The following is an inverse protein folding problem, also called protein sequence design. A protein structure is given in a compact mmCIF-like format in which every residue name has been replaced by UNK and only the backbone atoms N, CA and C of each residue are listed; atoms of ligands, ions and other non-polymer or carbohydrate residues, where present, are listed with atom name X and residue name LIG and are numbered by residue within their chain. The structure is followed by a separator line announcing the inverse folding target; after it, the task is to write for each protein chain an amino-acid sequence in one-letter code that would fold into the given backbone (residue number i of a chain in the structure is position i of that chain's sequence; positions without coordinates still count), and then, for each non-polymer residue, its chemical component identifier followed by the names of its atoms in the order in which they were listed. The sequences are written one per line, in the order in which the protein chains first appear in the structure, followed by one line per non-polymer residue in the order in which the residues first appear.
data_IF_373502813886
#
_entry.id   IF_373502813886
#
_cell.length_a   1.000
_cell.length_b   1.000
_cell.length_c   1.000
_cell.angle_alpha   90.00
_cell.angle_beta   90.00
_cell.angle_gamma   90.00
#
_symmetry.space_group_name_H-M   'P 1'
#
loop_
_entity.id
_entity.type
_entity.pdbx_description
1 polymer ?
#
# COMPACT_ATOMS: atom_id res chain seq x y z
N UNK A 1 0.56 -22.62 10.62
CA UNK A 1 1.17 -23.20 9.44
C UNK A 1 0.08 -22.19 9.01
N UNK A 2 0.68 -21.43 7.63
CA UNK A 2 -0.05 -20.42 7.16
C UNK A 2 -0.94 -21.47 5.87
N UNK A 3 -2.34 -21.31 5.77
CA UNK A 3 -3.51 -22.06 4.80
C UNK A 3 -3.94 -21.07 4.40
N UNK A 4 -4.78 -21.37 3.15
CA UNK A 4 -5.28 -20.60 2.53
C UNK A 4 -6.24 -19.80 3.52
N UNK A 5 -7.35 -20.53 3.77
CA UNK A 5 -8.82 -20.28 5.22
C UNK A 5 -7.56 -19.05 6.04
N UNK A 6 -6.91 -19.43 6.47
CA UNK A 6 -6.49 -18.18 7.44
C UNK A 6 -5.91 -16.79 6.85
N UNK A 7 -5.30 -17.26 5.35
CA UNK A 7 -4.65 -15.98 4.68
C UNK A 7 -6.40 -15.24 4.59
N UNK A 8 -7.36 -15.72 3.74
CA UNK A 8 -8.96 -15.32 3.57
C UNK A 8 -9.22 -14.73 4.47
N UNK A 9 -9.57 -15.28 5.67
CA UNK A 9 -9.76 -14.37 7.07
C UNK A 9 -9.28 -13.63 7.62
N UNK A 10 -8.09 -13.22 7.35
CA UNK A 10 -7.57 -12.41 7.80
C UNK A 10 -7.69 -11.04 6.77
N UNK A 11 -7.74 -11.22 5.20
CA UNK A 11 -7.84 -10.32 4.36
C UNK A 11 -9.28 -9.49 4.46
N UNK A 12 -10.25 -10.79 4.64
CA UNK A 12 -11.63 -10.06 5.35
C UNK A 12 -11.70 -9.29 6.16
N UNK A 13 -11.16 -9.56 6.83
CA UNK A 13 -11.35 -9.10 8.73
C UNK A 13 -10.10 -7.92 8.62
N UNK A 14 -9.19 -7.82 7.99
CA UNK A 14 -8.34 -6.77 8.19
C UNK A 14 -8.54 -5.35 7.83
N UNK A 15 -8.37 -4.21 8.82
CA UNK A 15 -8.87 -2.94 8.14
C UNK A 15 -7.95 -2.53 6.87
N UNK A 16 -7.63 -1.83 6.08
CA UNK A 16 -7.01 -1.28 5.22
C UNK A 16 -5.50 -0.93 5.58
N UNK A 17 -5.15 -0.46 6.38
CA UNK A 17 -4.10 -0.31 7.07
C UNK A 17 -3.15 -1.76 7.12
N UNK A 18 -3.64 -2.26 8.05
CA UNK A 18 -3.58 -3.65 8.45
C UNK A 18 -2.65 -4.34 7.13
N UNK A 19 -3.80 -4.43 6.27
CA UNK A 19 -3.43 -5.82 4.77
C UNK A 19 -2.57 -4.95 3.79
N UNK A 20 -2.21 -3.42 4.20
CA UNK A 20 -0.83 -2.86 2.84
C UNK A 20 -0.14 -3.08 4.35
N UNK A 21 0.12 -3.00 5.52
CA UNK A 21 1.36 -3.55 6.11
C UNK A 21 1.73 -5.27 5.66
N UNK A 22 0.58 -5.66 6.02
CA UNK A 22 0.98 -7.61 5.98
C UNK A 22 1.40 -7.59 4.51
N UNK A 23 0.88 -6.81 3.55
CA UNK A 23 1.49 -7.08 2.20
C UNK A 23 2.44 -6.82 2.24
N UNK A 24 3.03 -5.83 2.85
CA UNK A 24 4.69 -5.53 2.84
C UNK A 24 5.46 -6.11 3.65
N UNK A 25 5.13 -7.17 4.64
CA UNK A 25 5.78 -8.00 5.39
C UNK A 25 5.91 -9.32 4.28
N UNK A 26 4.58 -9.53 3.64
CA UNK A 26 5.18 -10.42 2.42
C UNK A 26 5.73 -10.24 1.45
N UNK A 27 6.45 -9.20 0.82
CA UNK A 27 7.43 -8.36 0.15
C UNK A 27 6.31 -8.32 -0.90
N UNK A 28 4.92 -9.09 -1.32
CA UNK A 28 3.73 -8.21 -1.98
C UNK A 28 4.14 -6.53 -2.41
N UNK A 29 4.29 -6.05 -1.09
CA UNK A 29 4.40 -4.13 -1.69
C UNK A 29 5.87 -3.91 -1.25
N UNK A 30 6.37 -2.78 -1.73
CA UNK A 30 8.01 -2.54 -1.09
C UNK A 30 7.79 -1.74 0.86
N UNK A 31 8.63 -2.73 1.42
CA UNK A 31 9.16 -2.23 2.68
C UNK A 31 9.64 -0.74 2.69
N UNK A 32 10.45 -0.68 1.60
CA UNK A 32 10.85 0.75 1.69
C UNK A 32 10.60 1.58 0.50
N UNK A 33 10.44 2.81 0.34
CA UNK A 33 10.59 3.34 -0.98
C UNK A 33 11.64 4.48 -0.35
N UNK A 34 12.16 5.20 -1.81
CA UNK A 34 13.49 5.42 -1.75
C UNK A 34 13.40 6.40 -3.18
N UNK A 35 13.96 7.05 -3.26
CA UNK A 35 13.32 8.25 -4.46
C UNK A 35 14.77 8.37 -5.25
N UNK A 36 14.73 8.22 -6.17
CA UNK A 36 15.92 7.63 -7.05
C UNK A 36 16.96 8.83 -7.28
N UNK A 37 16.13 9.80 -7.95
CA UNK A 37 17.20 10.88 -8.14
C UNK A 37 17.82 11.84 -7.10
N UNK A 38 16.81 11.73 -5.63
CA UNK A 38 17.70 12.75 -4.22
C UNK A 38 18.32 11.52 -3.65
N UNK A 39 17.79 10.35 -3.67
CA UNK A 39 18.21 9.20 -2.81
C UNK A 39 18.22 8.89 -1.33
N UNK A 40 16.67 9.54 -1.71
CA UNK A 40 16.43 9.97 0.40
C UNK A 40 15.07 9.01 -0.09
N UNK A 41 14.80 8.47 1.62
CA UNK A 41 13.99 7.47 2.06
C UNK A 41 12.44 8.70 2.04
N UNK A 42 11.15 7.38 1.76
CA UNK A 42 9.90 8.31 1.81
C UNK A 42 9.43 7.52 3.00
N UNK A 43 8.53 8.51 3.55
CA UNK A 43 7.51 8.06 4.14
C UNK A 43 6.33 7.38 4.22
N UNK A 44 5.76 6.51 4.62
CA UNK A 44 4.60 5.86 4.60
C UNK A 44 3.53 6.90 5.06
N UNK A 45 2.40 7.34 4.53
CA UNK A 45 1.13 7.90 4.51
C UNK A 45 -0.03 8.31 4.18
N UNK A 46 -0.94 7.84 5.16
CA UNK A 46 -2.40 8.17 5.16
C UNK A 46 -2.65 9.26 3.42
N UNK A 47 -3.08 9.19 2.72
CA UNK A 47 -3.67 10.10 1.34
C UNK A 47 -4.90 9.64 0.85
N UNK A 48 -6.07 10.14 1.40
CA UNK A 48 -7.12 10.16 0.70
C UNK A 48 -7.73 10.24 -0.20
N UNK A 49 -6.66 10.66 -1.31
CA UNK A 49 -7.00 11.07 -2.99
C UNK A 49 -6.44 9.55 -3.83
N UNK A 50 -5.49 9.28 -3.27
CA UNK A 50 -4.92 7.63 -3.81
C UNK A 50 -5.78 6.66 -3.42
N UNK A 51 -5.81 5.60 -4.39
CA UNK A 51 -6.38 4.41 -4.63
C UNK A 51 -6.78 3.41 -3.72
N UNK A 52 -5.48 3.29 -2.81
CA UNK A 52 -5.35 2.96 -1.83
C UNK A 52 -5.77 3.60 -0.22
N UNK A 53 -5.73 4.57 -0.24
CA UNK A 53 -6.05 6.02 1.27
C UNK A 53 -4.32 6.05 1.41
N UNK A 54 -3.46 5.42 0.49
CA UNK A 54 -2.11 5.46 1.40
C UNK A 54 -1.06 5.82 0.53
N UNK A 55 -0.19 6.32 0.33
CA UNK A 55 1.06 6.88 -0.39
C UNK A 55 2.31 6.63 0.16
N UNK A 56 3.55 6.66 -0.35
CA UNK A 56 4.53 7.19 -0.20
C UNK A 56 4.94 9.05 -0.09
N UNK A 57 5.17 9.54 0.55
CA UNK A 57 5.62 11.17 0.88
C UNK A 57 6.81 11.51 0.49
N UNK A 58 7.66 11.81 0.03
CA UNK A 58 8.81 12.38 -0.44
C UNK A 58 8.97 13.53 1.03
N UNK A 59 9.96 13.11 2.13
CA UNK A 59 10.35 14.14 3.08
C UNK A 59 11.42 15.18 3.23
N UNK A 60 12.30 14.80 2.42
CA UNK A 60 13.72 15.90 2.14
C UNK A 60 12.88 17.30 1.35
N UNK A 61 13.21 18.33 2.32
CA UNK A 61 13.49 19.73 1.97
C UNK A 61 14.10 19.88 0.76
N UNK A 62 15.44 19.78 0.63
CA UNK A 62 16.22 19.84 -0.63
C UNK A 62 16.05 19.33 -2.06
N UNK A 63 15.28 18.77 -1.89
CA UNK A 63 14.81 18.20 -3.70
C UNK A 63 13.55 18.69 -3.98
N UNK A 64 13.42 18.69 -5.19
CA UNK A 64 12.40 19.38 -6.01
C UNK A 64 10.80 18.61 -6.00
N UNK A 65 11.04 17.44 -5.38
CA UNK A 65 9.77 16.51 -4.98
C UNK A 65 9.47 16.62 -3.44
N UNK A 66 10.02 17.44 -2.89
CA UNK A 66 9.08 17.67 -1.17
C UNK A 66 8.34 17.49 -1.07
N UNK A 67 7.50 16.58 -0.35
CA UNK A 67 5.86 16.58 -0.12
C UNK A 67 5.70 16.28 -1.39
N UNK A 68 6.01 15.82 -2.07
CA UNK A 68 5.48 14.50 -3.46
C UNK A 68 4.93 13.33 -2.70
N UNK A 69 3.69 12.70 -3.46
CA UNK A 69 3.43 11.72 -3.36
C UNK A 69 3.60 10.52 -4.07
N UNK A 70 3.95 9.24 -3.71
CA UNK A 70 3.86 8.08 -4.36
C UNK A 70 2.93 6.82 -4.61
N UNK A 71 2.44 6.48 -5.63
CA UNK A 71 2.27 5.36 -5.63
C UNK A 71 2.52 4.18 -4.50
N UNK A 72 1.98 3.50 -3.50
CA UNK A 72 2.71 2.29 -2.48
C UNK A 72 2.08 1.19 -3.92
N UNK A 73 1.74 0.91 -4.83
CA UNK A 73 1.79 -0.30 -5.41
C UNK A 73 3.30 -0.04 -6.43
N UNK A 74 3.60 1.00 -6.77
CA UNK A 74 4.83 1.46 -7.96
C UNK A 74 5.97 -0.14 -7.58
N UNK A 75 6.32 -0.42 -8.94
CA UNK A 75 7.41 -1.45 -8.89
C UNK A 75 6.87 -2.67 -7.83
N UNK A 76 5.83 -2.82 -7.97
CA UNK A 76 5.02 -3.91 -7.19
C UNK A 76 4.34 -5.10 -7.97
N UNK A 77 4.12 -5.95 -7.22
CA UNK A 77 3.18 -7.73 -8.11
C UNK A 77 1.56 -6.34 -8.14
N UNK A 78 1.65 -5.17 -7.56
CA UNK A 78 -0.09 -5.11 -7.71
C UNK A 78 0.06 -3.68 -8.50
N UNK A 79 1.28 -3.26 -9.08
CA UNK A 79 1.22 -1.57 -9.99
C UNK A 79 0.15 -2.35 -11.01
N UNK A 80 0.21 -2.73 -12.12
CA UNK A 80 -1.28 -2.68 -12.42
C UNK A 80 -2.75 -3.35 -12.38
N UNK A 81 -2.61 -3.88 -11.58
CA UNK A 81 -4.06 -4.57 -10.27
C UNK A 81 -4.89 -3.28 -9.97
N UNK A 82 -5.68 -3.19 -10.87
CA UNK A 82 -7.00 -1.81 -10.62
C UNK A 82 -8.14 -2.53 -9.66
N UNK A 83 -7.86 -3.07 -8.96
CA UNK A 83 -8.29 -3.70 -7.59
C UNK A 83 -8.57 -3.05 -6.61
N UNK A 84 -9.47 -2.91 -5.64
CA UNK A 84 -8.92 -2.44 -3.84
C UNK A 84 -8.83 -3.29 -3.34
N UNK A 85 -7.20 -3.17 -2.79
CA UNK A 85 -7.50 -4.48 -1.41
C UNK A 85 -8.74 -4.86 -0.77
N UNK A 86 -9.04 -3.91 -0.64
CA UNK A 86 -10.30 -4.47 0.12
C UNK A 86 -11.11 -4.06 -1.23
N UNK A 87 -12.14 -4.78 -2.12
CA UNK A 87 -13.18 -4.79 -2.51
C UNK A 87 -14.21 -4.70 -1.77
N UNK A 88 -15.24 -3.90 -1.36
CA UNK A 88 -16.65 -3.74 -0.92
C UNK A 88 -17.44 -4.94 -1.41
N UNK A 89 -17.18 -6.18 -1.17
CA UNK A 89 -17.73 -7.24 -1.19
C UNK A 89 -19.30 -6.73 -0.65
N UNK A 90 -20.42 -6.15 -0.86
CA UNK A 90 -21.95 -6.32 -0.29
C UNK A 90 -22.15 -7.43 -0.91
N UNK A 91 -21.50 -7.91 -0.20
CA UNK A 91 -22.71 -9.41 0.19
C UNK A 91 -23.75 -8.90 0.96
N UNK A 92 -24.77 -8.59 0.04
CA UNK A 92 -25.88 -8.75 1.05
C UNK A 92 -26.48 -9.86 1.10
N UNK A 93 -26.29 -9.96 2.45
CA UNK A 93 -26.87 -11.36 3.06
C UNK A 93 -28.58 -11.06 2.96
N UNK A 94 -29.48 -12.11 1.95
CA UNK A 94 -30.64 -11.88 2.28
C UNK A 94 -30.91 -13.41 2.88
#
# INVERSE_FOLDING_TARGET
MFTANTFEDFIIRADRKKLIIYLRELNFLKRENIYKECKASTKFNSHKRLFDNYAWRYINKKCRKFKAYFNIRADSFFEDIKIHFKARLSFAIV
#
